data_IF_134032498181
#
_entry.id   IF_134032498181
#
_cell.length_a   1.000
_cell.length_b   1.000
_cell.length_c   1.000
_cell.angle_alpha   90.00
_cell.angle_beta   90.00
_cell.angle_gamma   90.00
#
_symmetry.space_group_name_H-M   'P 1'
#
loop_
_entity.id
_entity.type
_entity.pdbx_description
1 polymer ?
#
# COMPACT_ATOMS: atom_id res chain seq x y z
N UNK A 1 69.16 -75.28 32.62
CA UNK A 1 69.93 -73.39 32.28
C UNK A 1 69.74 -73.66 30.59
N UNK A 2 68.68 -72.54 30.44
CA UNK A 2 69.44 -70.97 30.54
C UNK A 2 70.82 -70.74 30.27
N UNK A 3 70.59 -70.04 28.91
CA UNK A 3 71.06 -68.52 28.95
C UNK A 3 71.22 -68.87 26.88
N UNK A 4 70.27 -67.62 26.88
CA UNK A 4 70.09 -66.94 25.76
C UNK A 4 72.03 -65.80 24.96
N UNK A 5 71.50 -64.97 24.55
CA UNK A 5 71.28 -64.09 23.12
C UNK A 5 72.32 -63.20 22.35
N UNK A 6 71.60 -62.50 21.30
CA UNK A 6 72.00 -61.15 20.81
C UNK A 6 72.52 -61.96 19.08
N UNK A 7 71.05 -61.43 18.35
CA UNK A 7 71.24 -59.80 17.66
C UNK A 7 72.20 -59.35 17.05
N UNK A 8 71.87 -58.96 15.97
CA UNK A 8 71.77 -57.34 15.13
C UNK A 8 71.23 -57.22 13.66
N UNK A 9 70.32 -56.47 13.69
CA UNK A 9 69.60 -56.57 12.30
C UNK A 9 70.16 -55.05 11.14
N UNK A 10 70.03 -55.96 9.88
CA UNK A 10 70.30 -55.06 8.50
C UNK A 10 68.89 -55.51 7.77
N UNK A 11 68.14 -54.67 7.66
CA UNK A 11 66.93 -54.66 6.76
C UNK A 11 67.13 -53.77 5.35
N UNK A 12 66.93 -54.49 4.86
CA UNK A 12 66.12 -53.55 3.48
C UNK A 12 66.23 -54.00 1.93
N UNK A 13 64.95 -55.00 2.38
CA UNK A 13 63.88 -55.16 0.99
C UNK A 13 64.85 -54.55 -0.54
N UNK A 14 64.78 -55.60 -1.84
CA UNK A 14 64.52 -55.63 -3.05
C UNK A 14 63.66 -56.50 -3.56
N UNK A 15 62.10 -57.27 -2.72
CA UNK A 15 61.50 -58.18 -3.87
C UNK A 15 61.12 -57.43 -5.49
N UNK A 16 61.96 -58.16 -6.55
CA UNK A 16 60.62 -57.91 -7.78
C UNK A 16 61.73 -58.79 -8.80
N UNK A 17 61.38 -59.69 -8.71
CA UNK A 17 61.69 -60.82 -9.70
C UNK A 17 60.68 -60.48 -11.40
N UNK A 18 61.53 -59.35 -12.14
CA UNK A 18 60.49 -58.91 -13.36
C UNK A 18 61.15 -59.84 -14.45
N UNK A 19 60.43 -61.20 -14.23
CA UNK A 19 59.90 -61.83 -15.20
C UNK A 19 59.33 -60.90 -16.58
N UNK A 20 59.96 -60.47 -17.66
CA UNK A 20 59.50 -59.80 -18.27
C UNK A 20 58.60 -60.92 -19.51
N UNK A 21 57.42 -60.82 -19.08
CA UNK A 21 55.86 -61.46 -19.73
C UNK A 21 55.53 -60.59 -21.26
N UNK A 22 56.48 -61.20 -21.66
CA UNK A 22 56.24 -60.91 -22.87
C UNK A 22 54.54 -61.02 -23.23
N UNK A 23 54.06 -59.92 -23.61
CA UNK A 23 52.21 -60.58 -24.41
C UNK A 23 52.52 -62.02 -25.47
N UNK A 24 52.09 -63.37 -24.52
CA UNK A 24 51.85 -64.51 -25.53
C UNK A 24 50.46 -64.72 -25.90
N UNK A 25 50.67 -64.69 -27.49
CA UNK A 25 49.31 -64.80 -28.24
C UNK A 25 49.44 -66.22 -27.92
N UNK A 26 47.86 -66.82 -27.54
CA UNK A 26 47.49 -68.23 -27.99
C UNK A 26 46.45 -68.56 -28.21
N UNK A 27 46.68 -69.82 -29.23
CA UNK A 27 45.15 -70.44 -29.98
C UNK A 27 45.29 -71.57 -29.58
N UNK A 28 43.79 -72.20 -29.58
CA UNK A 28 43.75 -73.27 -29.38
C UNK A 28 42.50 -74.23 -30.21
N UNK A 29 43.00 -75.23 -30.90
CA UNK A 29 41.76 -75.82 -31.85
C UNK A 29 41.40 -77.03 -31.02
N UNK A 30 39.97 -76.94 -30.70
CA UNK A 30 39.22 -78.07 -30.12
C UNK A 30 38.52 -78.57 -31.09
N UNK A 31 38.52 -80.65 -30.83
CA UNK A 31 37.34 -81.02 -31.57
C UNK A 31 36.85 -82.00 -30.43
N UNK A 32 35.82 -82.94 -30.52
CA UNK A 32 35.69 -83.96 -29.56
C UNK A 32 36.57 -84.98 -29.24
N UNK A 33 37.51 -85.40 -30.28
CA UNK A 33 38.58 -86.25 -29.99
C UNK A 33 40.29 -85.40 -29.43
N UNK A 34 40.46 -84.48 -30.30
CA UNK A 34 41.73 -83.81 -29.71
C UNK A 34 41.48 -82.31 -29.66
N UNK A 35 42.68 -81.81 -28.82
CA UNK A 35 42.76 -80.47 -28.52
C UNK A 35 44.67 -80.39 -28.85
N UNK A 36 44.65 -78.76 -29.85
CA UNK A 36 45.83 -78.22 -29.97
C UNK A 36 46.12 -76.93 -29.54
N UNK A 37 46.69 -77.13 -28.29
CA UNK A 37 47.08 -75.33 -27.87
C UNK A 37 48.63 -75.20 -28.04
N UNK A 38 48.79 -73.49 -29.48
CA UNK A 38 49.71 -72.92 -29.13
C UNK A 38 49.99 -71.35 -28.78
N UNK A 39 51.30 -71.60 -28.20
CA UNK A 39 51.65 -70.50 -27.96
C UNK A 39 52.96 -70.00 -28.35
N UNK A 40 52.76 -68.48 -28.83
CA UNK A 40 53.65 -67.55 -29.46
C UNK A 40 53.76 -66.13 -29.06
N UNK A 41 54.82 -65.38 -29.55
CA UNK A 41 54.68 -63.75 -29.14
C UNK A 41 53.84 -63.51 -30.24
N UNK A 42 53.24 -62.19 -29.63
CA UNK A 42 52.21 -61.34 -30.42
C UNK A 42 52.96 -60.62 -31.51
N UNK A 43 54.36 -60.38 -31.30
CA UNK A 43 55.01 -59.28 -31.96
C UNK A 43 56.15 -60.32 -32.26
N UNK A 44 56.89 -59.96 -33.72
CA UNK A 44 58.42 -60.21 -33.70
C UNK A 44 59.10 -59.83 -34.32
N UNK A 45 60.38 -59.33 -34.04
CA UNK A 45 61.08 -57.68 -34.81
C UNK A 45 61.80 -58.30 -36.29
N UNK A 46 61.40 -57.80 -37.07
CA UNK A 46 62.62 -58.20 -38.29
C UNK A 46 63.55 -58.96 -38.39
N UNK A 47 63.68 -59.88 -39.25
CA UNK A 47 65.22 -60.69 -39.11
C UNK A 47 65.34 -61.29 -37.75
N UNK A 48 64.38 -61.30 -36.68
CA UNK A 48 64.75 -62.15 -35.50
C UNK A 48 64.42 -63.54 -35.51
N UNK A 49 64.48 -64.61 -34.33
CA UNK A 49 64.12 -65.93 -34.36
C UNK A 49 63.09 -65.63 -33.38
N UNK A 50 61.78 -66.36 -33.21
CA UNK A 50 61.28 -66.55 -32.13
C UNK A 50 60.55 -68.01 -31.72
N UNK A 51 59.89 -68.03 -30.06
CA UNK A 51 59.37 -69.58 -29.89
C UNK A 51 58.12 -69.79 -30.02
N UNK A 52 57.78 -70.99 -30.63
CA UNK A 52 56.10 -71.21 -30.59
C UNK A 52 56.51 -72.59 -29.61
N UNK A 53 55.63 -72.59 -28.57
CA UNK A 53 54.89 -73.58 -27.92
C UNK A 53 53.40 -74.36 -28.24
N UNK A 54 54.05 -75.87 -28.69
CA UNK A 54 52.39 -76.63 -29.16
C UNK A 54 52.42 -77.88 -28.13
N UNK A 55 51.33 -77.87 -27.32
CA UNK A 55 50.46 -78.99 -26.72
C UNK A 55 49.39 -79.29 -27.80
N UNK A 56 49.09 -80.90 -27.48
CA UNK A 56 48.33 -81.99 -28.54
C UNK A 56 47.67 -82.97 -27.49
N UNK A 57 46.75 -82.49 -27.36
CA UNK A 57 46.30 -83.25 -26.28
C UNK A 57 45.04 -84.05 -26.64
N UNK A 58 44.90 -85.34 -26.47
CA UNK A 58 43.65 -86.02 -27.08
C UNK A 58 42.69 -86.30 -26.11
N UNK A 59 41.40 -86.43 -26.44
CA UNK A 59 40.30 -85.85 -25.15
C UNK A 59 39.43 -87.31 -25.26
N UNK A 60 39.32 -88.22 -26.56
CA UNK A 60 38.83 -89.49 -26.65
C UNK A 60 39.60 -90.70 -27.27
N UNK A 61 39.62 -91.84 -27.22
CA UNK A 61 39.90 -92.68 -28.46
C UNK A 61 40.16 -92.33 -29.66
N UNK A 62 41.39 -92.04 -29.71
CA UNK A 62 41.76 -91.38 -31.75
C UNK A 62 43.26 -92.43 -32.21
N UNK A 63 42.71 -93.30 -32.90
CA UNK A 63 43.43 -94.00 -33.78
C UNK A 63 44.27 -92.87 -35.42
N UNK A 64 45.29 -92.83 -35.06
CA UNK A 64 46.26 -92.26 -36.62
C UNK A 64 46.61 -90.82 -36.79
N UNK A 65 46.69 -90.44 -35.44
CA UNK A 65 46.97 -88.83 -35.53
C UNK A 65 48.11 -88.35 -35.59
N UNK A 66 48.21 -87.39 -36.85
CA UNK A 66 48.79 -86.88 -37.47
C UNK A 66 49.02 -85.52 -37.72
N UNK A 67 49.84 -84.65 -36.77
CA UNK A 67 49.37 -83.24 -37.00
C UNK A 67 51.09 -82.68 -37.53
N UNK A 68 50.26 -81.47 -38.65
CA UNK A 68 51.50 -80.63 -38.94
C UNK A 68 51.62 -78.48 -38.52
N UNK A 69 52.68 -78.88 -38.95
CA UNK A 69 52.76 -77.15 -38.80
C UNK A 69 53.65 -76.00 -39.45
N UNK A 70 52.67 -75.03 -40.29
CA UNK A 70 52.89 -74.42 -41.33
C UNK A 70 52.83 -73.05 -41.19
N UNK A 71 54.37 -72.78 -41.15
CA UNK A 71 54.10 -70.82 -41.09
C UNK A 71 54.68 -70.25 -42.64
N UNK A 72 54.19 -68.87 -42.88
CA UNK A 72 54.63 -68.49 -43.98
C UNK A 72 54.48 -66.46 -43.62
N UNK A 73 55.33 -66.35 -44.49
CA UNK A 73 56.09 -64.62 -44.35
C UNK A 73 55.24 -64.11 -45.37
N UNK A 74 54.66 -62.58 -45.33
CA UNK A 74 54.01 -62.40 -46.07
C UNK A 74 54.16 -60.80 -46.09
N UNK A 75 55.42 -60.84 -47.00
CA UNK A 75 55.24 -59.42 -47.04
C UNK A 75 54.89 -58.88 -48.58
N UNK A 76 54.53 -57.59 -48.35
CA UNK A 76 53.81 -56.98 -49.15
C UNK A 76 53.06 -57.76 -50.39
N UNK A 77 53.30 -58.31 -51.51
CA UNK A 77 52.15 -59.13 -52.32
C UNK A 77 53.22 -60.20 -52.60
N UNK A 78 54.06 -61.11 -51.33
CA UNK A 78 54.93 -62.19 -51.75
C UNK A 78 54.31 -62.68 -50.27
N UNK A 79 54.57 -64.53 -50.78
CA UNK A 79 53.95 -65.04 -49.63
C UNK A 79 55.21 -66.02 -49.59
N UNK A 80 56.04 -66.36 -48.90
CA UNK A 80 57.25 -67.09 -48.43
C UNK A 80 57.11 -68.09 -47.31
N UNK A 81 56.80 -69.89 -47.38
CA UNK A 81 56.65 -70.49 -46.52
C UNK A 81 58.31 -70.44 -45.64
N UNK A 82 58.19 -70.18 -44.88
CA UNK A 82 59.60 -70.02 -43.78
C UNK A 82 59.73 -71.66 -42.64
N UNK A 83 58.46 -72.01 -42.28
CA UNK A 83 58.88 -73.35 -41.50
C UNK A 83 57.36 -73.75 -42.12
N UNK A 84 57.81 -75.35 -42.19
CA UNK A 84 56.75 -76.56 -42.67
C UNK A 84 57.42 -78.18 -42.27
N UNK A 85 56.86 -78.20 -40.99
CA UNK A 85 57.17 -79.50 -40.21
C UNK A 85 55.67 -80.59 -39.55
N UNK A 86 55.97 -82.06 -39.73
CA UNK A 86 54.83 -82.92 -39.14
C UNK A 86 55.51 -82.94 -37.86
N UNK A 87 55.20 -82.77 -36.62
CA UNK A 87 54.97 -82.61 -34.97
C UNK A 87 54.69 -83.97 -34.69
N UNK A 88 53.56 -84.44 -35.39
CA UNK A 88 53.13 -85.96 -34.70
C UNK A 88 52.70 -87.11 -35.92
N UNK A 89 52.96 -88.33 -36.11
CA UNK A 89 52.63 -88.85 -36.89
C UNK A 89 52.14 -90.26 -36.56
N UNK A 90 50.72 -90.75 -36.49
CA UNK A 90 50.24 -91.96 -36.50
C UNK A 90 50.66 -92.58 -35.36
N UNK A 91 49.65 -91.41 -33.91
CA UNK A 91 49.55 -91.80 -32.56
C UNK A 91 47.93 -92.42 -32.91
N UNK A 92 47.52 -93.60 -32.20
CA UNK A 92 47.11 -94.09 -31.66
C UNK A 92 46.42 -94.00 -29.48
N UNK A 93 45.41 -93.66 -29.65
CA UNK A 93 45.50 -93.70 -27.78
C UNK A 93 44.11 -93.96 -27.87
N UNK A 94 44.21 -94.96 -26.75
CA UNK A 94 42.78 -95.73 -26.16
C UNK A 94 42.14 -94.45 -24.96
N UNK A 95 42.71 -93.54 -23.97
CA UNK A 95 42.51 -92.61 -23.06
C UNK A 95 43.02 -91.24 -23.56
N UNK A 96 41.93 -90.16 -22.94
CA UNK A 96 42.48 -88.72 -22.97
C UNK A 96 44.12 -88.76 -22.26
N UNK A 97 44.84 -88.40 -23.38
CA UNK A 97 46.25 -88.04 -22.80
C UNK A 97 46.93 -87.16 -24.02
N UNK A 98 48.07 -86.43 -23.08
CA UNK A 98 48.98 -85.25 -23.97
C UNK A 98 49.73 -86.13 -24.92
N UNK A 99 49.69 -85.70 -25.82
CA UNK A 99 50.38 -86.95 -26.76
C UNK A 99 51.81 -85.92 -27.22
N UNK A 100 51.79 -84.45 -27.03
CA UNK A 100 52.93 -83.74 -27.32
C UNK A 100 53.05 -82.55 -26.77
N UNK A 101 53.90 -82.22 -26.14
CA UNK A 101 54.41 -80.89 -25.71
C UNK A 101 56.26 -80.69 -26.38
N UNK A 102 55.70 -79.51 -27.07
CA UNK A 102 57.51 -78.90 -27.49
C UNK A 102 57.66 -77.40 -27.61
N UNK A 103 58.53 -76.22 -27.64
CA UNK A 103 58.74 -75.41 -27.94
C UNK A 103 59.64 -75.23 -29.04
N UNK A 104 59.59 -74.80 -30.50
CA UNK A 104 60.19 -74.70 -31.79
C UNK A 104 60.82 -73.17 -31.53
N UNK A 105 62.24 -73.15 -32.45
CA UNK A 105 62.48 -72.05 -32.43
C UNK A 105 62.25 -71.62 -34.15
N UNK A 106 61.74 -71.05 -34.74
CA UNK A 106 62.06 -70.18 -35.89
C UNK A 106 62.12 -68.65 -36.48
N UNK A 107 62.76 -68.69 -37.50
CA UNK A 107 63.43 -67.15 -37.88
C UNK A 107 63.21 -66.58 -38.91
N UNK A 108 62.80 -65.01 -39.22
CA UNK A 108 62.26 -64.13 -40.52
C UNK A 108 63.48 -64.30 -40.97
N UNK A 109 63.15 -64.00 -42.65
CA UNK A 109 64.10 -64.08 -43.99
C UNK A 109 64.32 -62.09 -43.37
N UNK A 110 65.73 -62.24 -43.90
CA UNK A 110 66.12 -60.74 -44.44
C UNK A 110 66.19 -60.30 -45.45
N UNK A 111 65.94 -58.67 -45.70
CA UNK A 111 65.81 -57.96 -46.60
C UNK A 111 67.21 -56.91 -46.16
N UNK A 112 67.68 -56.10 -47.26
CA UNK A 112 68.70 -55.30 -47.04
C UNK A 112 68.39 -54.14 -48.34
N UNK A 113 68.56 -53.37 -48.48
CA UNK A 113 68.44 -52.61 -49.96
C UNK A 113 69.57 -51.29 -49.52
N UNK A 114 70.85 -51.19 -50.22
CA UNK A 114 71.96 -50.14 -50.55
C UNK A 114 71.27 -48.44 -50.77
N UNK A 115 71.52 -47.65 -50.07
CA UNK A 115 71.24 -45.88 -50.18
C UNK A 115 72.36 -46.21 -51.29
N UNK A 116 71.59 -44.81 -52.08
CA UNK A 116 72.72 -43.99 -53.09
C UNK A 116 73.68 -43.60 -52.61
N UNK A 117 74.97 -43.69 -52.93
CA UNK A 117 76.01 -43.01 -52.93
C UNK A 117 76.83 -42.41 -54.45
N UNK A 118 77.99 -41.49 -54.25
CA UNK A 118 79.07 -40.58 -54.85
C UNK A 118 79.98 -41.55 -55.21
N UNK A 119 80.36 -41.86 -55.81
CA UNK A 119 81.70 -43.03 -55.83
C UNK A 119 82.72 -41.91 -56.81
N UNK A 120 83.75 -41.54 -56.10
CA UNK A 120 84.95 -40.96 -57.02
C UNK A 120 85.95 -41.90 -57.60
N UNK A 121 86.61 -41.65 -58.65
CA UNK A 121 87.13 -42.20 -59.78
C UNK A 121 88.08 -41.38 -60.27
N UNK A 122 89.65 -41.78 -59.69
CA UNK A 122 90.88 -40.67 -60.58
C UNK A 122 91.57 -41.04 -61.14
N UNK A 123 91.77 -40.87 -62.26
CA UNK A 123 92.90 -41.42 -63.60
C UNK A 123 93.89 -40.60 -63.55
N UNK A 124 94.98 -40.80 -63.79
CA UNK A 124 96.37 -39.72 -64.72
C UNK A 124 96.74 -40.60 -65.53
N UNK A 125 97.11 -40.14 -66.08
CA UNK A 125 97.95 -40.74 -67.62
C UNK A 125 98.77 -39.59 -67.88
N UNK A 126 100.34 -40.15 -67.60
CA UNK A 126 101.35 -39.64 -67.84
C UNK A 126 102.53 -40.25 -68.38
N UNK A 127 103.22 -40.03 -69.05
CA UNK A 127 104.38 -40.36 -69.91
C UNK A 127 105.74 -40.23 -69.40
N UNK A 128 106.21 -40.68 -68.89
CA UNK A 128 107.63 -40.63 -68.36
C UNK A 128 108.62 -42.40 -68.89
N UNK A 129 109.90 -41.08 -69.31
CA UNK A 129 110.95 -41.84 -70.27
C UNK A 129 110.34 -42.30 -71.78
N UNK A 130 108.74 -42.02 -72.57
CA UNK A 130 108.70 -42.74 -73.59
C UNK A 130 107.70 -43.75 -73.08
N UNK A 131 107.46 -44.17 -72.16
CA UNK A 131 106.55 -45.24 -71.49
C UNK A 131 105.42 -44.45 -70.86
N UNK A 132 104.07 -44.66 -71.06
CA UNK A 132 103.13 -44.40 -70.80
C UNK A 132 102.36 -45.17 -69.44
N UNK A 133 101.98 -44.48 -68.47
CA UNK A 133 101.89 -45.07 -67.30
C UNK A 133 99.86 -44.64 -66.69
N UNK A 134 99.52 -44.83 -65.84
CA UNK A 134 98.08 -44.90 -65.97
C UNK A 134 97.79 -45.31 -64.50
N UNK A 135 97.85 -44.18 -63.52
CA UNK A 135 97.40 -44.36 -61.97
C UNK A 135 96.29 -44.46 -62.25
N UNK A 136 95.11 -45.24 -61.64
CA UNK A 136 93.30 -45.32 -61.36
C UNK A 136 93.36 -45.56 -59.52
N UNK A 137 93.16 -44.53 -59.04
CA UNK A 137 92.49 -45.05 -57.59
C UNK A 137 90.28 -44.47 -57.68
N UNK A 138 89.70 -45.52 -56.74
CA UNK A 138 88.44 -45.40 -56.61
C UNK A 138 87.80 -45.20 -54.94
N UNK A 139 87.40 -44.27 -55.00
CA UNK A 139 86.95 -44.34 -53.36
C UNK A 139 85.76 -43.84 -53.44
N UNK A 140 85.02 -43.88 -52.31
CA UNK A 140 83.45 -43.37 -51.65
C UNK A 140 84.11 -41.88 -51.93
N UNK A 141 83.06 -40.91 -52.41
CA UNK A 141 82.78 -39.57 -52.05
C UNK A 141 82.14 -39.02 -50.90
N UNK A 142 80.78 -39.53 -50.95
CA UNK A 142 79.86 -39.11 -50.29
C UNK A 142 78.17 -39.71 -50.82
N UNK A 143 77.72 -40.04 -49.38
CA UNK A 143 75.99 -40.31 -49.54
C UNK A 143 75.27 -39.03 -50.36
N UNK A 144 74.46 -39.99 -51.07
CA UNK A 144 73.54 -38.59 -51.68
C UNK A 144 72.09 -38.64 -50.83
N UNK A 145 71.77 -37.29 -50.57
CA UNK A 145 70.47 -37.32 -49.73
C UNK A 145 69.71 -36.78 -49.99
N UNK A 146 68.07 -36.69 -50.11
CA UNK A 146 66.58 -35.80 -50.68
C UNK A 146 66.14 -36.00 -49.58
N UNK A 147 65.49 -34.60 -48.67
CA UNK A 147 66.71 -33.89 -48.63
C UNK A 147 67.77 -34.23 -47.73
N UNK A 148 68.90 -32.86 -47.94
CA UNK A 148 70.17 -32.87 -47.07
C UNK A 148 70.10 -32.96 -45.54
N UNK A 149 71.18 -34.12 -44.67
CA UNK A 149 70.60 -33.33 -43.55
C UNK A 149 70.63 -32.03 -42.66
N UNK A 150 71.15 -31.17 -43.41
CA UNK A 150 71.06 -30.00 -43.13
C UNK A 150 70.26 -28.86 -43.54
N UNK A 151 69.21 -29.41 -44.63
CA UNK A 151 68.23 -29.01 -44.86
C UNK A 151 66.92 -29.38 -44.06
N UNK A 152 67.07 -30.82 -43.73
CA UNK A 152 65.94 -31.63 -42.87
C UNK A 152 65.84 -30.61 -41.29
N UNK A 153 67.11 -30.48 -41.01
CA UNK A 153 67.62 -29.90 -39.44
C UNK A 153 66.83 -28.04 -39.71
N UNK A 154 67.06 -27.64 -40.85
CA UNK A 154 66.15 -26.21 -40.54
C UNK A 154 65.00 -26.42 -40.90
N UNK A 155 64.30 -27.38 -41.68
CA UNK A 155 62.82 -27.46 -41.72
C UNK A 155 62.34 -28.01 -40.03
N UNK A 156 62.90 -28.68 -39.01
CA UNK A 156 62.55 -29.10 -38.14
C UNK A 156 62.81 -27.50 -37.31
N UNK A 157 63.61 -26.99 -37.49
CA UNK A 157 63.73 -25.72 -36.64
C UNK A 157 62.87 -24.66 -37.14
N UNK A 158 62.31 -24.56 -37.89
CA UNK A 158 61.33 -24.11 -38.47
C UNK A 158 60.28 -23.79 -38.33
N UNK A 159 59.78 -25.58 -38.25
CA UNK A 159 58.48 -26.05 -37.49
C UNK A 159 58.08 -26.23 -36.56
N UNK A 160 59.65 -26.34 -35.36
CA UNK A 160 59.59 -26.53 -34.01
C UNK A 160 59.16 -24.75 -33.97
N UNK A 161 59.67 -23.63 -34.06
CA UNK A 161 59.02 -21.92 -34.05
C UNK A 161 58.10 -21.55 -33.99
N UNK A 162 57.21 -22.69 -35.46
CA UNK A 162 55.73 -22.24 -35.64
C UNK A 162 54.76 -23.28 -34.38
N UNK A 163 55.46 -24.15 -34.05
CA UNK A 163 54.68 -25.07 -32.82
C UNK A 163 54.73 -24.22 -31.16
N UNK A 164 55.75 -23.67 -31.24
CA UNK A 164 56.25 -22.77 -30.19
C UNK A 164 55.35 -21.27 -30.25
N UNK A 165 54.86 -20.50 -31.23
CA UNK A 165 54.19 -19.65 -31.48
C UNK A 165 52.84 -20.18 -31.63
N UNK A 166 52.14 -21.59 -31.72
CA UNK A 166 50.83 -21.62 -31.63
C UNK A 166 50.51 -22.35 -30.80
N UNK A 167 51.20 -22.33 -29.82
CA UNK A 167 51.59 -23.09 -28.31
C UNK A 167 51.13 -22.05 -27.53
N UNK A 168 51.83 -20.46 -27.73
CA UNK A 168 51.81 -19.50 -27.30
C UNK A 168 50.19 -18.50 -27.29
N UNK A 169 49.57 -18.66 -28.63
CA UNK A 169 48.54 -17.95 -29.37
C UNK A 169 47.09 -19.34 -28.12
N UNK A 170 47.51 -20.03 -28.43
CA UNK A 170 46.34 -21.45 -27.58
C UNK A 170 46.46 -20.94 -26.30
N UNK A 171 48.07 -20.42 -25.66
CA UNK A 171 47.71 -20.07 -24.06
C UNK A 171 46.96 -18.65 -24.44
N UNK A 172 46.95 -17.84 -24.88
CA UNK A 172 46.60 -16.76 -24.64
C UNK A 172 45.01 -16.53 -24.55
N UNK A 173 44.55 -17.42 -25.89
CA UNK A 173 43.03 -17.81 -26.44
C UNK A 173 42.35 -18.75 -24.92
N UNK A 174 43.31 -19.42 -24.99
CA UNK A 174 42.91 -20.30 -23.29
C UNK A 174 42.35 -18.65 -22.03
N UNK A 175 43.12 -18.23 -21.52
CA UNK A 175 43.05 -16.72 -20.84
C UNK A 175 41.58 -16.03 -20.96
N UNK A 176 41.32 -15.81 -22.79
CA UNK A 176 40.35 -14.91 -23.09
C UNK A 176 38.95 -15.46 -23.01
N UNK A 177 38.93 -16.98 -22.70
CA UNK A 177 37.80 -17.64 -22.58
C UNK A 177 37.53 -18.15 -21.58
N UNK A 178 39.02 -18.03 -20.41
CA UNK A 178 38.59 -17.99 -19.20
C UNK A 178 38.00 -16.88 -18.58
N UNK A 179 38.30 -15.74 -19.20
CA UNK A 179 37.60 -14.02 -18.93
C UNK A 179 36.69 -14.04 -19.23
N UNK A 180 36.35 -14.15 -20.45
CA UNK A 180 34.74 -14.17 -20.81
C UNK A 180 33.70 -15.60 -20.35
N UNK A 181 34.36 -16.30 -19.95
CA UNK A 181 33.29 -17.04 -19.18
C UNK A 181 33.10 -16.55 -17.81
N UNK A 182 33.91 -15.87 -17.12
CA UNK A 182 33.32 -15.02 -15.76
C UNK A 182 32.64 -14.23 -16.11
N UNK A 183 32.48 -13.04 -17.05
CA UNK A 183 31.53 -12.22 -17.37
C UNK A 183 30.71 -12.75 -17.55
N UNK A 184 30.47 -13.56 -18.44
CA UNK A 184 29.08 -14.18 -18.41
C UNK A 184 28.29 -14.75 -17.49
N UNK A 185 29.56 -15.43 -16.08
CA UNK A 185 28.69 -15.45 -15.08
C UNK A 185 28.38 -14.73 -14.35
N UNK A 186 28.67 -13.39 -14.29
CA UNK A 186 28.74 -12.38 -13.56
C UNK A 186 27.13 -11.50 -14.15
N UNK A 187 27.45 -11.32 -15.67
CA UNK A 187 26.27 -10.92 -16.50
C UNK A 187 25.04 -11.84 -16.43
N UNK A 188 24.90 -13.39 -16.43
CA UNK A 188 24.16 -13.99 -15.59
C UNK A 188 23.09 -14.14 -14.08
N UNK A 189 24.12 -13.53 -13.25
CA UNK A 189 23.76 -13.30 -11.59
C UNK A 189 23.13 -12.09 -11.58
N UNK A 190 23.61 -10.89 -12.43
CA UNK A 190 22.64 -9.42 -12.16
C UNK A 190 21.48 -9.79 -12.94
N UNK A 191 21.63 -10.54 -14.32
CA UNK A 191 20.12 -11.05 -14.96
C UNK A 191 18.97 -11.17 -13.47
N UNK A 192 19.64 -12.24 -13.00
CA UNK A 192 19.02 -12.90 -12.17
C UNK A 192 18.47 -11.88 -10.64
N UNK A 193 18.99 -11.01 -10.54
CA UNK A 193 18.79 -9.87 -9.66
C UNK A 193 17.96 -8.94 -10.42
N UNK A 194 17.85 -8.58 -11.27
CA UNK A 194 17.11 -7.45 -12.07
C UNK A 194 15.82 -8.10 -12.12
N UNK A 195 15.86 -9.05 -12.49
CA UNK A 195 14.71 -9.90 -12.93
C UNK A 195 13.90 -9.98 -11.30
N UNK A 196 14.53 -10.60 -10.41
CA UNK A 196 14.45 -10.50 -9.31
C UNK A 196 13.38 -9.11 -8.31
N UNK A 197 14.03 -8.17 -8.74
CA UNK A 197 14.00 -7.26 -8.62
C UNK A 197 12.56 -6.25 -8.83
N UNK A 198 12.15 -6.81 -10.56
CA UNK A 198 11.62 -6.20 -11.53
C UNK A 198 9.96 -7.21 -10.79
N UNK A 199 10.28 -8.29 -10.61
CA UNK A 199 8.93 -8.68 -9.79
C UNK A 199 8.62 -8.46 -8.46
N UNK A 200 9.78 -7.56 -7.37
CA UNK A 200 9.39 -6.83 -6.27
C UNK A 200 8.34 -5.69 -6.70
N UNK A 201 9.04 -5.18 -7.61
CA UNK A 201 8.56 -3.93 -8.31
C UNK A 201 7.17 -4.25 -8.26
N UNK A 202 6.81 -5.08 -9.41
CA UNK A 202 5.51 -5.22 -10.00
C UNK A 202 4.78 -5.86 -8.97
N UNK A 203 4.81 -6.31 -7.83
CA UNK A 203 4.17 -6.56 -6.57
C UNK A 203 3.62 -5.07 -5.80
N UNK A 204 4.77 -4.48 -5.52
CA UNK A 204 5.04 -3.34 -4.80
C UNK A 204 3.65 -2.15 -5.29
N UNK A 205 4.00 -2.49 -7.01
CA UNK A 205 3.02 -1.79 -7.65
C UNK A 205 1.66 -2.14 -7.90
N UNK A 206 1.46 -3.22 -8.22
CA UNK A 206 0.08 -3.91 -7.96
C UNK A 206 -0.26 -3.15 -6.46
N UNK A 207 0.18 -3.93 -5.11
CA UNK A 207 -0.53 -3.19 -3.71
C UNK A 207 -0.87 -1.63 -3.67
N UNK A 208 0.08 -1.03 -4.14
CA UNK A 208 0.04 0.46 -4.50
C UNK A 208 -1.74 1.08 -5.25
N UNK A 209 -1.58 0.51 -6.30
CA UNK A 209 -3.16 0.38 -6.94
C UNK A 209 -3.91 -0.09 -6.47
N UNK A 210 -3.98 -0.75 -5.79
CA UNK A 210 -5.51 -1.60 -4.74
C UNK A 210 -5.53 -0.36 -3.79
N UNK A 211 -4.54 0.39 -3.03
CA UNK A 211 -4.56 0.80 -2.04
C UNK A 211 -5.15 2.30 -2.76
N UNK A 212 -4.89 3.07 -4.31
CA UNK A 212 -5.31 3.86 -4.54
C UNK A 212 -6.73 3.99 -4.88
N UNK A 213 -7.18 2.74 -5.40
CA UNK A 213 -8.71 2.23 -5.98
C UNK A 213 -9.41 2.23 -4.45
N UNK A 214 -9.15 1.87 -3.51
CA UNK A 214 -9.86 1.60 -1.99
C UNK A 214 -9.39 3.21 -1.70
N UNK A 215 -8.63 4.18 -1.68
CA UNK A 215 -8.88 5.39 -0.94
C UNK A 215 -9.78 6.31 -2.37
N UNK A 216 -9.54 5.95 -3.68
CA UNK A 216 -10.70 7.14 -4.40
C UNK A 216 -12.06 5.90 -4.21
N UNK A 217 -12.69 4.78 -3.64
CA UNK A 217 -14.01 4.71 -3.14
C UNK A 217 -14.04 5.43 -2.15
N UNK A 218 -13.18 5.66 -1.19
CA UNK A 218 -13.27 6.24 0.55
C UNK A 218 -13.76 7.99 0.24
N UNK A 219 -13.10 8.24 -0.83
CA UNK A 219 -13.20 9.69 -1.54
C UNK A 219 -14.65 9.96 -1.96
N UNK A 220 -15.31 9.23 -2.81
CA UNK A 220 -16.15 9.07 -3.41
C UNK A 220 -17.65 9.01 -2.43
N UNK A 221 -17.35 7.96 -1.21
CA UNK A 221 -18.74 7.74 -0.33
C UNK A 221 -18.40 8.86 0.67
N UNK A 222 -17.20 9.46 1.16
CA UNK A 222 -17.17 10.88 1.87
C UNK A 222 -18.21 12.30 1.37
N UNK A 223 -17.77 12.33 -0.49
CA UNK A 223 -18.22 13.10 -1.47
C UNK A 223 -19.54 13.07 -0.90
N UNK A 224 -20.22 12.00 -1.15
CA UNK A 224 -21.59 11.81 -1.04
C UNK A 224 -22.38 12.05 0.24
N UNK A 225 -21.65 11.25 1.39
CA UNK A 225 -21.96 11.89 2.60
C UNK A 225 -21.87 13.76 2.48
N UNK A 226 -21.23 14.16 2.37
CA UNK A 226 -20.87 15.56 2.29
C UNK A 226 -22.28 16.30 1.45
N UNK A 227 -22.53 15.85 -0.11
CA UNK A 227 -23.83 16.17 -1.04
C UNK A 227 -24.95 16.05 0.04
N UNK A 228 -25.24 15.31 0.63
CA UNK A 228 -26.20 15.02 1.63
C UNK A 228 -26.70 15.78 2.65
N UNK A 229 -25.50 16.20 3.29
CA UNK A 229 -25.32 16.86 4.31
C UNK A 229 -25.95 18.35 4.30
N UNK A 230 -24.84 19.07 2.97
CA UNK A 230 -25.21 20.42 2.48
C UNK A 230 -26.98 20.33 1.94
N UNK A 231 -28.13 19.39 1.57
CA UNK A 231 -28.88 19.27 1.77
C UNK A 231 -29.68 19.29 2.83
N UNK A 232 -29.35 18.30 3.72
CA UNK A 232 -29.97 18.35 5.10
C UNK A 232 -29.85 19.58 5.55
N UNK A 233 -28.62 20.08 5.54
CA UNK A 233 -28.53 21.55 6.04
C UNK A 233 -29.41 22.78 5.58
N UNK A 234 -29.42 22.36 4.01
CA UNK A 234 -31.04 23.82 3.52
C UNK A 234 -32.34 23.41 3.91
N UNK A 235 -31.82 21.75 3.96
CA UNK A 235 -33.74 21.62 4.76
C UNK A 235 -33.87 22.16 6.20
N UNK A 236 -33.41 22.16 6.57
CA UNK A 236 -33.23 22.49 8.10
C UNK A 236 -33.21 24.19 8.01
N UNK A 237 -32.48 24.89 7.00
CA UNK A 237 -32.48 26.14 7.31
C UNK A 237 -34.32 26.43 6.81
N UNK A 238 -34.64 25.76 5.99
CA UNK A 238 -36.11 26.17 5.62
C UNK A 238 -36.97 25.43 6.51
N UNK A 239 -37.12 24.93 6.96
CA UNK A 239 -37.82 24.49 8.08
C UNK A 239 -37.83 25.75 9.36
N UNK A 240 -36.91 26.24 9.51
CA UNK A 240 -36.23 27.32 10.52
C UNK A 240 -36.86 28.08 10.06
N UNK A 241 -36.75 28.87 9.03
CA UNK A 241 -36.96 30.09 8.83
C UNK A 241 -38.80 30.05 8.62
N UNK A 242 -39.59 28.81 8.57
CA UNK A 242 -41.32 28.41 8.44
C UNK A 242 -41.49 28.48 9.78
N UNK A 243 -40.37 28.21 10.61
CA UNK A 243 -40.57 28.11 12.13
C UNK A 243 -40.97 29.58 12.27
N UNK A 244 -40.06 30.61 11.81
CA UNK A 244 -39.77 31.61 12.58
C UNK A 244 -41.42 32.54 12.26
N UNK A 245 -41.57 32.41 10.54
CA UNK A 245 -42.84 32.81 10.23
C UNK A 245 -43.86 32.76 11.02
N UNK A 246 -43.88 31.05 11.45
CA UNK A 246 -45.23 30.59 12.25
C UNK A 246 -45.29 31.52 13.60
N UNK A 247 -44.07 31.68 14.08
CA UNK A 247 -43.79 32.21 15.73
C UNK A 247 -44.28 33.30 16.00
N UNK A 248 -43.97 34.86 14.51
CA UNK A 248 -44.47 36.34 14.43
C UNK A 248 -45.64 35.92 14.38
N UNK A 249 -46.42 35.12 13.02
CA UNK A 249 -47.72 35.10 13.44
C UNK A 249 -48.11 34.53 14.55
N UNK A 250 -48.42 34.09 15.51
CA UNK A 250 -48.54 33.59 16.73
C UNK A 250 -48.46 34.64 17.87
N UNK A 251 -47.24 35.33 17.89
CA UNK A 251 -47.04 36.66 18.61
C UNK A 251 -48.31 37.63 18.31
N UNK A 252 -48.65 37.61 16.79
CA UNK A 252 -49.45 38.80 16.32
C UNK A 252 -50.90 38.37 17.23
N UNK A 253 -51.36 36.95 16.71
CA UNK A 253 -52.40 36.51 17.38
C UNK A 253 -53.00 36.69 18.84
N UNK A 254 -51.69 36.48 19.61
CA UNK A 254 -51.55 36.42 20.83
C UNK A 254 -51.87 37.55 21.00
N UNK A 255 -51.22 39.42 20.72
CA UNK A 255 -51.23 40.62 21.05
C UNK A 255 -53.13 40.95 20.41
N UNK A 256 -53.91 40.67 19.55
CA UNK A 256 -55.19 40.79 18.98
C UNK A 256 -55.60 39.96 20.50
N UNK A 257 -55.48 38.84 20.52
CA UNK A 257 -56.55 38.16 21.70
C UNK A 257 -56.59 38.89 22.76
N UNK A 258 -55.16 39.36 23.39
CA UNK A 258 -55.43 40.40 24.75
C UNK A 258 -56.07 41.83 24.55
N UNK A 259 -55.78 42.06 23.09
CA UNK A 259 -56.85 43.77 23.46
C UNK A 259 -58.48 43.17 23.09
N UNK A 260 -58.74 42.08 22.54
CA UNK A 260 -59.52 41.53 22.94
C UNK A 260 -60.25 41.07 24.15
N UNK A 261 -59.81 40.93 25.11
CA UNK A 261 -59.98 40.34 26.56
C UNK A 261 -59.58 41.87 27.00
N UNK A 262 -58.80 42.64 26.87
CA UNK A 262 -59.06 44.06 27.60
C UNK A 262 -60.18 44.50 27.35
N UNK A 263 -60.47 44.66 25.83
CA UNK A 263 -62.02 45.50 25.33
C UNK A 263 -63.41 44.46 26.24
N UNK A 264 -63.19 43.22 26.01
CA UNK A 264 -64.39 42.63 27.10
C UNK A 264 -64.23 43.01 28.17
N UNK A 265 -63.60 42.69 29.22
CA UNK A 265 -63.22 43.45 30.74
C UNK A 265 -63.57 44.72 30.74
N UNK A 266 -63.68 45.83 29.86
CA UNK A 266 -64.00 46.75 29.52
C UNK A 266 -65.51 47.32 29.27
N UNK A 267 -66.29 46.32 28.51
CA UNK A 267 -67.36 45.98 28.03
C UNK A 267 -68.30 45.48 29.46
N UNK A 268 -67.70 44.44 29.91
CA UNK A 268 -68.17 44.01 31.24
C UNK A 268 -68.08 44.77 32.77
N UNK A 269 -67.23 45.75 32.83
CA UNK A 269 -67.41 46.24 34.04
C UNK A 269 -68.20 47.62 33.73
N UNK A 270 -68.76 48.08 32.28
CA UNK A 270 -69.59 48.64 31.76
C UNK A 270 -70.95 48.42 32.25
N UNK A 271 -71.42 47.24 31.85
CA UNK A 271 -72.55 46.42 32.31
C UNK A 271 -72.51 46.49 33.69
N UNK A 272 -71.80 46.22 34.40
CA UNK A 272 -71.66 46.16 35.62
C UNK A 272 -72.08 47.73 36.57
N UNK A 273 -71.73 48.65 36.09
CA UNK A 273 -72.33 49.85 36.34
C UNK A 273 -73.41 50.06 36.04
N UNK A 274 -74.26 49.50 34.78
CA UNK A 274 -75.69 49.82 33.95
C UNK A 274 -76.25 49.22 35.06
N UNK A 275 -75.79 47.78 35.64
CA UNK A 275 -76.90 47.08 36.14
C UNK A 275 -76.88 47.61 37.32
N UNK A 276 -75.86 47.72 37.93
CA UNK A 276 -75.80 48.33 39.59
C UNK A 276 -76.84 50.08 39.54
N UNK A 277 -76.50 50.91 38.13
CA UNK A 277 -77.86 52.07 38.05
C UNK A 277 -79.09 51.24 38.24
N UNK A 278 -79.59 50.33 37.48
CA UNK A 278 -80.38 50.08 37.19
C UNK A 278 -81.54 49.75 38.37
N UNK A 279 -80.69 48.56 39.32
CA UNK A 279 -80.80 48.09 40.53
C UNK A 279 -81.23 49.25 41.20
N UNK A 280 -80.09 50.59 41.69
CA UNK A 280 -80.86 51.70 42.34
C UNK A 280 -81.69 52.00 41.92
N UNK A 281 -82.45 52.51 40.67
CA UNK A 281 -83.35 52.99 40.11
C UNK A 281 -84.61 51.76 40.59
N UNK A 282 -84.27 50.67 40.31
CA UNK A 282 -85.39 49.70 40.89
C UNK A 282 -86.03 49.87 42.41
N UNK A 283 -84.77 49.54 43.48
CA UNK A 283 -84.91 50.00 45.04
C UNK A 283 -85.99 51.61 45.09
N UNK A 284 -85.41 52.61 44.12
CA UNK A 284 -85.70 54.17 44.50
C UNK A 284 -87.31 53.64 43.88
N UNK A 285 -87.56 53.33 43.09
CA UNK A 285 -89.07 53.02 42.47
C UNK A 285 -89.97 52.27 43.00
N UNK A 286 -89.13 51.54 43.30
CA UNK A 286 -90.09 50.22 44.60
C UNK A 286 -90.14 51.24 46.24
N UNK A 287 -89.57 52.28 46.47
CA UNK A 287 -89.55 53.01 47.65
C UNK A 287 -90.99 54.24 47.08
N UNK A 288 -90.81 54.52 46.24
CA UNK A 288 -91.52 55.40 45.95
C UNK A 288 -92.94 54.96 45.26
N UNK A 289 -93.06 53.59 45.06
CA UNK A 289 -94.45 53.04 44.94
C UNK A 289 -95.13 52.63 46.40
N UNK A 290 -93.95 52.25 47.46
CA UNK A 290 -94.58 52.21 48.77
C UNK A 290 -95.19 53.38 49.48
N UNK A 291 -94.09 54.76 49.41
CA UNK A 291 -94.56 56.23 49.72
C UNK A 291 -96.49 56.36 48.54
N UNK A 292 -96.22 56.00 47.70
CA UNK A 292 -97.38 56.10 47.10
C UNK A 292 -99.08 55.69 47.31
N UNK A 293 -98.25 54.03 48.16
CA UNK A 293 -99.57 53.66 48.42
C UNK A 293 -100.16 53.61 50.02
N UNK A 294 -98.91 54.76 50.68
CA UNK A 294 -99.13 55.00 52.34
C UNK A 294 -99.90 56.29 51.75
N UNK A 295 -99.37 57.13 50.92
CA UNK A 295 -100.13 58.53 50.90
C UNK A 295 -101.96 58.43 50.31
N UNK A 296 -101.65 57.36 49.30
CA UNK A 296 -103.48 56.78 48.91
C UNK A 296 -103.96 56.24 49.98
N UNK A 297 -103.26 55.46 50.95
CA UNK A 297 -103.85 55.48 52.38
C UNK A 297 -104.58 55.96 53.42
N UNK A 298 -103.21 57.48 53.79
CA UNK A 298 -104.01 58.52 54.06
C UNK A 298 -104.93 59.13 53.39
N UNK A 299 -104.92 59.34 52.16
CA UNK A 299 -106.23 60.09 51.40
C UNK A 299 -107.51 59.66 51.31
N UNK A 300 -107.27 58.27 51.43
CA UNK A 300 -108.76 57.24 51.51
C UNK A 300 -109.17 57.70 53.07
N UNK A 301 -108.10 57.81 54.16
CA UNK A 301 -108.52 57.99 55.44
C UNK A 301 -109.14 59.36 55.34
N UNK A 302 -108.73 60.52 55.26
CA UNK A 302 -108.90 61.78 55.03
C UNK A 302 -110.70 61.95 53.78
N UNK A 303 -110.47 61.36 53.24
CA UNK A 303 -112.22 61.04 52.30
C UNK A 303 -113.07 60.07 53.38
N UNK A 304 -113.03 59.43 54.04
CA UNK A 304 -113.89 58.59 54.68
C UNK A 304 -114.04 59.67 55.88
N UNK A 305 -113.18 60.10 56.25
CA UNK A 305 -113.51 61.18 57.47
C UNK A 305 -114.85 62.22 57.12
N UNK A 306 -114.30 62.67 55.61
CA UNK A 306 -114.79 63.82 55.22
C UNK A 306 -116.01 63.78 54.78
N UNK A 307 -116.66 62.01 54.57
CA UNK A 307 -118.25 61.35 54.43
C UNK A 307 -118.70 61.57 55.58
N UNK A 308 -118.02 60.92 56.40
CA UNK A 308 -118.34 61.21 57.68
C UNK A 308 -118.91 62.06 58.12
N UNK A 309 -118.49 63.66 57.93
CA UNK A 309 -118.14 65.01 58.69
C UNK A 309 -119.63 65.15 57.45
N UNK A 310 -119.50 65.11 56.26
CA UNK A 310 -120.65 65.07 55.79
C UNK A 310 -122.01 64.96 56.30
N UNK A 311 -121.82 63.57 56.54
CA UNK A 311 -122.94 62.51 57.46
C UNK A 311 -123.55 63.54 58.32
N UNK A 312 -122.83 63.65 59.16
CA UNK A 312 -123.49 64.23 60.16
C UNK A 312 -123.67 65.85 60.24
N UNK A 313 -122.70 66.55 59.30
CA UNK A 313 -123.40 67.87 58.78
C UNK A 313 -125.40 67.64 58.49
N UNK A 314 -125.55 66.71 57.38
CA UNK A 314 -126.82 66.70 57.07
C UNK A 314 -127.60 66.27 58.51
N UNK A 315 -126.97 65.38 58.97
CA UNK A 315 -127.61 64.98 60.36
C UNK A 315 -128.28 66.03 61.02
N UNK A 316 -127.40 67.32 61.38
CA UNK A 316 -127.75 68.76 61.74
C UNK A 316 -128.56 69.51 61.05
N UNK A 317 -128.11 69.07 59.63
CA UNK A 317 -129.52 70.43 58.71
C UNK A 317 -130.66 69.62 59.01
N UNK A 318 -131.22 68.34 59.00
CA UNK A 318 -132.19 67.83 59.08
C UNK A 318 -132.81 68.20 60.53
N UNK A 319 -132.18 68.47 61.83
CA UNK A 319 -133.24 68.73 62.71
C UNK A 319 -133.07 70.34 63.10
N UNK A 320 -132.18 71.03 62.26
CA UNK A 320 -132.25 72.55 62.39
C UNK A 320 -133.73 72.53 60.91
N UNK A 321 -134.41 71.75 60.35
CA UNK A 321 -135.47 72.58 59.78
C UNK A 321 -136.35 71.94 60.58
N UNK A 322 -137.07 71.80 61.57
CA UNK A 322 -138.18 71.43 62.30
C UNK A 322 -138.99 72.33 62.92
N UNK A 323 -138.17 73.42 63.46
CA UNK A 323 -138.59 74.49 64.53
C UNK A 323 -138.99 76.02 64.12
N UNK A 324 -139.80 76.35 63.36
CA UNK A 324 -140.07 77.87 63.13
C UNK A 324 -139.37 78.96 63.25
N UNK A 325 -139.56 80.20 62.04
CA UNK A 325 -139.27 81.23 61.80
C UNK A 325 -139.09 82.18 63.05
N UNK A 326 -138.03 83.25 63.17
CA UNK A 326 -137.47 84.16 62.26
C UNK A 326 -136.08 84.53 62.63
N UNK A 327 -135.27 84.99 61.90
CA UNK A 327 -133.85 85.60 61.33
C UNK A 327 -133.21 86.23 62.72
N UNK A 328 -131.94 86.25 62.54
CA UNK A 328 -130.83 86.91 62.67
C UNK A 328 -129.36 86.81 61.93
N UNK A 329 -128.75 87.04 61.20
CA UNK A 329 -127.54 87.40 60.98
C UNK A 329 -126.18 86.53 61.14
N UNK A 330 -125.24 86.61 60.83
CA UNK A 330 -123.91 86.06 60.91
C UNK A 330 -123.22 84.74 61.52
N UNK A 331 -123.14 84.19 60.69
CA UNK A 331 -121.76 82.85 61.39
C UNK A 331 -120.83 82.82 59.60
N UNK A 332 -119.55 82.39 59.72
CA UNK A 332 -119.05 82.29 58.29
C UNK A 332 -119.42 80.72 58.11
N UNK A 333 -119.64 80.53 56.73
CA UNK A 333 -118.99 79.24 56.65
C UNK A 333 -118.38 79.55 55.14
N UNK A 334 -116.61 79.72 55.46
CA UNK A 334 -115.89 78.69 54.37
C UNK A 334 -115.72 77.11 54.52
N UNK A 335 -116.39 76.80 53.69
CA UNK A 335 -116.59 75.42 53.67
C UNK A 335 -116.13 74.95 52.01
N UNK A 336 -115.11 74.97 51.41
CA UNK A 336 -114.51 73.69 50.83
C UNK A 336 -114.91 72.19 51.27
N UNK A 337 -115.43 72.28 49.89
CA UNK A 337 -114.98 70.91 49.07
C UNK A 337 -115.20 71.32 47.56
N UNK A 338 -114.02 71.20 47.33
CA UNK A 338 -113.12 69.71 46.72
C UNK A 338 -114.33 68.63 46.76
N UNK A 339 -114.48 68.51 45.80
CA UNK A 339 -113.66 67.93 44.45
C UNK A 339 -114.38 67.73 43.37
N UNK A 340 -113.29 68.29 41.88
CA UNK A 340 -112.68 66.73 41.78
C UNK A 340 -111.48 67.61 40.99
N UNK A 341 -110.27 66.93 41.16
CA UNK A 341 -108.75 67.18 41.09
C UNK A 341 -108.63 66.87 39.21
N UNK A 342 -108.13 68.03 38.44
CA UNK A 342 -107.44 67.76 37.16
C UNK A 342 -106.32 68.42 36.69
N UNK A 343 -105.28 68.20 37.62
CA UNK A 343 -103.93 69.39 37.60
C UNK A 343 -103.35 67.74 36.43
N UNK A 344 -103.13 68.07 35.37
CA UNK A 344 -101.76 69.23 34.80
C UNK A 344 -101.76 69.12 33.53
N UNK A 345 -101.52 69.86 32.03
CA UNK A 345 -99.73 70.49 32.35
C UNK A 345 -100.57 71.80 31.09
N UNK A 346 -99.63 72.87 31.65
CA UNK A 346 -99.41 74.08 30.54
C UNK A 346 -98.21 74.42 30.89
N UNK A 347 -97.32 74.47 29.99
CA UNK A 347 -96.23 75.44 29.17
C UNK A 347 -95.68 76.16 30.14
N UNK A 348 -94.39 76.26 29.89
CA UNK A 348 -93.04 77.04 30.30
C UNK A 348 -92.05 76.88 28.90
N UNK A 349 -91.71 77.35 27.89
CA UNK A 349 -90.61 77.77 27.15
C UNK A 349 -89.44 78.89 27.48
N UNK A 350 -88.18 78.87 27.25
CA UNK A 350 -87.23 79.22 26.80
C UNK A 350 -86.12 79.07 28.03
N UNK A 351 -85.14 79.33 27.95
CA UNK A 351 -83.85 80.02 27.23
C UNK A 351 -83.18 80.94 27.59
N UNK A 352 -81.44 80.78 27.73
CA UNK A 352 -80.25 81.73 27.44
C UNK A 352 -79.35 81.23 28.12
N UNK A 353 -78.36 80.84 27.01
CA UNK A 353 -77.35 81.72 26.44
C UNK A 353 -75.90 81.44 27.13
N UNK A 354 -74.93 80.95 26.41
CA UNK A 354 -73.89 82.24 26.52
C UNK A 354 -72.83 81.19 25.09
N UNK A 355 -72.15 82.04 24.42
CA UNK A 355 -71.54 81.54 23.45
C UNK A 355 -70.10 82.50 23.24
N UNK A 356 -69.00 81.91 23.12
CA UNK A 356 -68.33 83.11 22.51
C UNK A 356 -66.96 82.45 21.81
N UNK A 357 -67.17 83.31 20.43
CA UNK A 357 -66.35 83.12 19.13
C UNK A 357 -65.05 83.70 19.59
N UNK A 358 -64.01 83.33 19.01
CA UNK A 358 -62.95 84.59 18.27
C UNK A 358 -61.71 83.80 18.07
N UNK A 359 -60.97 83.49 16.83
CA UNK A 359 -60.04 83.81 16.22
C UNK A 359 -58.65 83.64 16.50
N UNK A 360 -57.79 83.22 15.93
CA UNK A 360 -57.45 83.33 14.63
C UNK A 360 -55.95 82.55 13.83
N UNK A 361 -56.43 81.75 12.62
CA UNK A 361 -55.11 82.70 11.84
C UNK A 361 -53.82 81.99 12.27
N UNK A 362 -53.21 81.19 11.02
CA UNK A 362 -52.26 81.03 10.60
C UNK A 362 -50.37 81.08 10.98
N UNK A 363 -49.72 80.41 9.46
CA UNK A 363 -48.28 80.19 9.24
C UNK A 363 -47.33 79.27 10.16
N UNK A 364 -46.38 78.98 9.51
CA UNK A 364 -46.11 78.29 8.46
C UNK A 364 -44.56 77.43 7.89
N UNK A 365 -44.88 76.86 7.02
CA UNK A 365 -43.49 76.74 6.43
C UNK A 365 -41.96 75.21 7.35
N UNK A 366 -41.90 74.61 6.27
CA UNK A 366 -40.53 74.46 6.33
C UNK A 366 -39.95 73.16 7.04
N UNK A 367 -39.45 72.00 6.12
CA UNK A 367 -38.59 71.31 5.69
C UNK A 367 -37.42 71.57 5.64
N UNK A 368 -36.12 71.53 5.40
CA UNK A 368 -35.26 70.95 4.57
C UNK A 368 -34.40 69.85 4.90
N UNK A 369 -33.93 68.34 5.14
CA UNK A 369 -33.20 67.94 4.70
C UNK A 369 -31.85 67.94 4.83
N UNK A 370 -31.33 66.35 4.92
CA UNK A 370 -29.67 65.96 4.77
C UNK A 370 -28.01 66.53 4.84
N UNK A 371 -27.84 65.60 4.72
CA UNK A 371 -25.88 65.32 4.55
C UNK A 371 -25.39 64.90 6.30
N UNK A 372 -24.75 63.63 5.84
CA UNK A 372 -23.32 63.03 5.32
C UNK A 372 -22.19 63.56 5.78
N UNK A 373 -21.40 62.35 6.22
CA UNK A 373 -20.44 61.92 6.74
C UNK A 373 -19.09 62.10 7.72
N UNK A 374 -18.39 61.29 7.99
CA UNK A 374 -16.83 61.50 7.77
C UNK A 374 -16.06 61.37 9.34
N UNK A 375 -15.29 60.15 9.66
CA UNK A 375 -13.59 59.77 9.92
C UNK A 375 -13.52 59.77 11.46
N UNK A 376 -12.30 58.66 11.54
CA UNK A 376 -11.26 58.87 11.94
C UNK A 376 -11.22 58.46 13.76
N UNK A 377 -10.30 57.77 14.40
CA UNK A 377 -9.42 56.87 13.89
C UNK A 377 -8.12 56.97 14.99
N UNK A 378 -7.64 56.63 16.17
CA UNK A 378 -6.94 56.86 16.74
C UNK A 378 -6.36 55.57 17.91
N UNK A 379 -4.86 54.92 17.86
CA UNK A 379 -4.44 53.46 18.42
C UNK A 379 -3.73 53.83 19.79
N UNK A 380 -3.95 53.88 21.19
CA UNK A 380 -2.72 53.27 21.57
C UNK A 380 -2.46 51.66 22.70
N UNK A 381 -1.13 51.54 22.51
CA UNK A 381 -0.52 50.39 23.42
C UNK A 381 -0.49 50.63 24.60
N UNK A 382 -0.45 49.86 25.39
CA UNK A 382 0.39 50.27 26.70
C UNK A 382 -0.07 48.23 27.49
N UNK A 383 1.44 48.24 27.43
CA UNK A 383 2.23 47.18 27.96
C UNK A 383 2.00 46.69 29.53
N UNK A 384 1.38 45.57 29.82
CA UNK A 384 1.35 45.20 31.65
C UNK A 384 1.41 43.92 31.71
N UNK A 385 2.65 43.67 32.57
CA UNK A 385 2.96 42.40 32.61
C UNK A 385 1.94 41.67 33.78
N UNK A 386 1.06 40.74 33.71
CA UNK A 386 0.39 40.26 34.85
C UNK A 386 0.52 38.63 34.27
N UNK A 387 0.92 38.17 35.42
CA UNK A 387 1.36 36.75 35.88
C UNK A 387 0.20 35.79 35.40
N UNK A 388 0.63 34.41 35.53
CA UNK A 388 0.31 33.11 34.46
C UNK A 388 -0.58 32.80 35.90
N UNK A 389 -1.84 32.10 35.27
CA UNK A 389 -2.38 31.84 35.66
C UNK A 389 -3.23 30.41 34.82
N UNK A 390 -2.72 29.48 35.71
CA UNK A 390 -2.96 28.07 35.16
C UNK A 390 -3.72 27.60 34.13
N UNK A 391 -3.60 26.95 32.84
CA UNK A 391 -4.21 26.11 31.82
C UNK A 391 -4.28 24.61 32.18
N UNK A 392 -5.12 24.08 32.93
CA UNK A 392 -5.51 22.52 32.06
C UNK A 392 -5.22 22.23 30.83
N UNK A 393 -4.05 20.72 30.72
CA UNK A 393 -4.45 19.90 29.88
C UNK A 393 -5.51 19.63 29.14
N UNK A 394 -5.49 20.42 27.66
CA UNK A 394 -6.35 19.96 26.84
C UNK A 394 -5.90 19.25 25.84
N UNK A 395 -6.42 17.78 25.76
CA UNK A 395 -5.99 16.85 25.31
C UNK A 395 -6.21 17.10 23.36
N UNK A 396 -5.49 17.22 22.79
CA UNK A 396 -5.22 17.42 21.19
C UNK A 396 -5.67 15.97 20.94
N UNK A 397 -6.69 15.91 19.82
CA UNK A 397 -7.17 14.71 19.44
C UNK A 397 -6.30 14.99 18.04
N UNK A 398 -5.42 13.77 17.30
CA UNK A 398 -4.53 13.52 16.70
C UNK A 398 -5.01 13.78 14.77
N UNK A 399 -4.55 15.17 14.25
CA UNK A 399 -4.56 14.99 12.94
C UNK A 399 -4.02 15.94 12.20
N UNK A 400 -3.81 17.62 13.05
CA UNK A 400 -3.48 18.39 12.26
C UNK A 400 -1.81 19.07 12.27
N UNK A 401 -1.31 18.71 11.27
CA UNK A 401 -0.24 19.16 11.16
C UNK A 401 0.22 20.57 11.26
N UNK A 402 1.27 21.66 11.87
CA UNK A 402 1.65 22.93 11.44
C UNK A 402 2.83 22.52 10.51
N UNK A 403 2.40 22.91 9.64
CA UNK A 403 3.32 23.56 8.01
C UNK A 403 4.42 24.43 8.37
N UNK A 404 5.33 24.14 8.94
CA UNK A 404 6.33 25.51 9.04
C UNK A 404 7.17 25.82 7.59
N UNK A 405 7.69 26.66 7.32
CA UNK A 405 8.23 26.75 5.97
C UNK A 405 9.78 26.31 6.42
N UNK A 406 10.20 25.88 5.69
CA UNK A 406 11.87 25.16 5.43
C UNK A 406 12.86 26.36 6.26
N UNK A 407 12.57 27.44 6.03
CA UNK A 407 13.59 28.88 6.15
C UNK A 407 13.41 29.25 7.40
N UNK A 408 12.46 29.16 7.57
CA UNK A 408 11.84 29.32 9.73
C UNK A 408 12.40 28.41 10.23
N UNK A 409 12.17 27.17 9.99
CA UNK A 409 12.61 26.11 11.08
C UNK A 409 14.11 25.61 10.62
N UNK A 410 15.16 26.28 9.62
CA UNK A 410 16.48 26.66 9.81
C UNK A 410 16.70 27.34 10.83
N UNK A 411 15.88 28.88 10.67
CA UNK A 411 16.41 29.55 11.86
C UNK A 411 16.13 29.26 13.08
N UNK A 412 14.73 28.46 13.43
CA UNK A 412 14.98 28.10 14.26
C UNK A 412 15.38 26.71 14.86
N UNK A 413 16.30 26.26 13.87
CA UNK A 413 16.98 24.50 14.72
C UNK A 413 16.64 24.00 14.50
N UNK A 414 15.24 23.67 14.17
CA UNK A 414 14.00 22.40 14.07
C UNK A 414 14.43 21.70 13.10
N UNK A 415 14.06 20.51 13.02
CA UNK A 415 14.60 19.39 12.32
C UNK A 415 13.20 18.54 12.08
N UNK A 416 12.83 17.84 11.05
CA UNK A 416 11.33 16.84 11.13
C UNK A 416 12.16 16.01 11.81
N UNK A 417 10.38 16.11 13.39
CA UNK A 417 9.98 15.19 14.04
C UNK A 417 10.53 15.78 15.70
N UNK A 418 10.88 16.94 15.55
CA UNK A 418 11.11 18.11 17.08
C UNK A 418 10.56 18.37 17.47
N UNK A 419 10.24 18.04 18.70
CA UNK A 419 9.46 18.76 19.81
C UNK A 419 9.05 19.94 19.52
N UNK A 420 7.86 20.80 18.99
CA UNK A 420 7.54 22.49 19.88
C UNK A 420 6.78 22.71 20.27
N UNK A 421 6.68 23.74 21.09
CA UNK A 421 5.92 24.21 21.90
C UNK A 421 5.54 25.82 21.60
N UNK A 422 4.39 25.69 21.26
CA UNK A 422 3.54 27.10 20.95
C UNK A 422 2.84 27.47 22.22
N UNK A 423 2.91 29.08 21.56
CA UNK A 423 2.56 30.32 22.66
C UNK A 423 1.41 30.69 21.52
N UNK A 424 0.13 31.58 22.19
CA UNK A 424 -0.29 32.35 21.84
C UNK A 424 0.10 33.85 22.27
N UNK A 425 0.21 34.55 21.67
CA UNK A 425 1.05 36.37 22.20
C UNK A 425 -0.42 37.46 21.59
N UNK A 426 -1.03 38.06 21.47
CA UNK A 426 -2.25 38.72 21.03
C UNK A 426 -2.88 37.94 19.56
N UNK A 427 -2.07 38.84 18.32
CA UNK A 427 -2.40 37.96 16.95
C UNK A 427 -1.01 36.83 16.74
N UNK A 428 0.16 36.77 17.22
CA UNK A 428 0.86 35.96 16.56
C UNK A 428 1.16 34.69 17.35
N UNK A 429 1.28 33.69 16.94
CA UNK A 429 1.69 32.39 17.48
C UNK A 429 2.87 31.91 17.55
N UNK A 430 3.43 32.02 18.71
CA UNK A 430 4.86 31.77 19.04
C UNK A 430 5.45 30.20 19.04
N UNK A 431 6.53 29.75 18.24
CA UNK A 431 6.82 28.27 17.84
C UNK A 431 8.05 28.85 18.68
N UNK A 432 8.18 27.63 20.00
CA UNK A 432 9.77 27.72 20.59
C UNK A 432 10.20 26.19 20.60
N UNK A 433 11.16 25.44 19.69
CA UNK A 433 12.15 24.39 20.75
C UNK A 433 12.06 23.98 22.07
N UNK A 434 11.14 22.85 21.96
CA UNK A 434 11.58 22.02 23.47
C UNK A 434 12.53 20.78 23.24
N UNK A 435 13.70 21.64 23.82
CA UNK A 435 15.24 20.16 24.31
C UNK A 435 14.35 19.56 25.37
N UNK A 436 13.84 18.43 25.08
CA UNK A 436 13.89 16.97 25.93
C UNK A 436 14.70 16.22 26.57
N UNK A 437 14.83 16.94 27.55
CA UNK A 437 15.83 16.12 28.24
C UNK A 437 15.97 14.55 28.76
N UNK A 438 17.01 13.94 27.87
CA UNK A 438 17.14 12.02 27.56
C UNK A 438 16.78 11.90 28.77
N UNK A 439 15.58 10.97 29.19
CA UNK A 439 15.60 9.92 29.88
C UNK A 439 16.81 8.59 29.84
N UNK A 440 16.86 8.33 30.81
CA UNK A 440 17.96 6.94 30.85
C UNK A 440 17.04 5.88 29.94
N UNK A 441 17.98 4.98 28.91
CA UNK A 441 17.29 4.00 28.07
C UNK A 441 16.95 3.99 27.33
N UNK A 442 17.61 4.60 26.27
CA UNK A 442 17.85 3.60 25.14
C UNK A 442 19.34 3.77 24.29
N UNK A 443 20.02 2.18 24.19
CA UNK A 443 21.17 2.51 23.48
C UNK A 443 21.10 1.97 22.30
N UNK A 444 21.55 2.65 21.39
CA UNK A 444 22.60 2.38 20.10
C UNK A 444 21.55 2.72 18.61
N UNK A 445 21.63 3.85 18.32
CA UNK A 445 22.31 3.57 16.81
C UNK A 445 23.25 5.06 16.29
N UNK A 446 24.57 4.82 16.52
CA UNK A 446 25.14 6.11 15.83
C UNK A 446 25.15 5.75 14.45
N UNK A 447 24.54 6.45 13.73
CA UNK A 447 25.17 6.93 12.39
C UNK A 447 25.40 8.38 12.19
N UNK A 448 26.99 8.93 11.51
CA UNK A 448 27.30 9.64 11.44
C UNK A 448 26.48 10.19 10.10
N UNK A 449 27.15 11.76 9.65
CA UNK A 449 26.62 12.07 8.29
C UNK A 449 27.66 12.06 7.35
N UNK A 450 27.11 10.99 6.51
CA UNK A 450 27.94 11.19 4.84
C UNK A 450 27.91 12.74 4.32
N UNK A 451 28.75 13.35 4.06
CA UNK A 451 29.15 15.02 3.37
C UNK A 451 29.06 14.59 1.54
N UNK A 452 28.30 15.22 1.13
CA UNK A 452 28.71 14.94 -0.42
C UNK A 452 29.81 15.54 -0.92
N UNK A 453 30.44 15.36 -1.86
CA UNK A 453 31.81 15.51 -2.51
C UNK A 453 30.77 16.57 -3.69
N UNK A 454 32.13 17.94 -3.61
CA UNK A 454 32.65 18.01 -4.46
C UNK A 454 33.87 18.10 -4.43
#
# INVERSE_FOLDING_TARGET
MYLAPIAVSILIFAMLVSTTSAASGFNYIKDDGVMIKLSYPVEVENNSCFKITVEITTLTAVENLTVTLKLTYIADSTSSKFFDKKLVSNVDTDEPELVYSSTISVCLPTITKPDPYVKGEVTAKYINADDEYILSDTFYMTTVRTPSYSKLQSMYNDAKKEIDALKSEISELKLHIDSLSKELDSAKYDNVVLITKLSILDKDYSELKKKYEDLQKKYDDLNSVYINLVKDYGSLRGTHESLMKNYEALQEDYQSLRRDYELVSRELTTIQTIYNDLKARYLNLQENYGEAIKTIGELKGIADEREKNLNVLQAMLSQAASEGSIIKSLAAAQSVGLAGIGIYLLYKRKGEKRGQIVKADDKENSRPEDSSLKTTGVKQDTTSNVELKESRPLKILSGRRITIPMNIAEELGLRVGDFVRLYKDGEYLIIKPERVAAGPNDGQNTLEPTRPAN
#
